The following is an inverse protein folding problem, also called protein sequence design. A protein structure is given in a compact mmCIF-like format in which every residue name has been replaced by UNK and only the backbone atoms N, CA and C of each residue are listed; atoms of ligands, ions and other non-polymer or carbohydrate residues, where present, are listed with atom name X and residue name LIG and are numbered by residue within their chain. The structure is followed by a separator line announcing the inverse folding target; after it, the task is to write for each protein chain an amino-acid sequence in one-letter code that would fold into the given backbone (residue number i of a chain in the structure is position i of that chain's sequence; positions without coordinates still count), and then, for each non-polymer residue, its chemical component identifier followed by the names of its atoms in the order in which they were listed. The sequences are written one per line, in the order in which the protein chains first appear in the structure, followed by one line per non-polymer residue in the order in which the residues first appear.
data_IF_160549366935
#
_entry.id   IF_160549366935
#
_cell.length_a   1.000
_cell.length_b   1.000
_cell.length_c   1.000
_cell.angle_alpha   90.00
_cell.angle_beta   90.00
_cell.angle_gamma   90.00
#
_symmetry.space_group_name_H-M   'P 1'
#
loop_
_entity.id
_entity.type
_entity.pdbx_description
1 polymer ?
#
# COMPACT_ATOMS: atom_id res chain seq x y z
N UNK A 1 -9.73 -13.61 -4.51
CA UNK A 1 -8.51 -14.20 -4.25
C UNK A 1 -7.37 -13.31 -4.01
N UNK A 2 -6.34 -12.65 -5.30
CA UNK A 2 -5.54 -11.87 -5.18
C UNK A 2 -5.74 -10.59 -3.72
N UNK A 3 -6.79 -9.98 -4.32
CA UNK A 3 -6.85 -8.81 -3.53
C UNK A 3 -6.94 -8.97 -1.69
N UNK A 4 -7.55 -10.35 -1.28
CA UNK A 4 -7.40 -10.93 0.12
C UNK A 4 -6.24 -11.10 0.41
N UNK A 5 -5.22 -11.92 -0.60
CA UNK A 5 -3.90 -12.59 -0.03
C UNK A 5 -2.78 -10.75 0.22
N UNK A 6 -3.08 -9.83 -0.89
CA UNK A 6 -2.86 -9.11 -0.51
C UNK A 6 -2.89 -7.92 0.87
N UNK A 7 -4.46 -7.68 0.82
CA UNK A 7 -4.86 -7.43 2.42
C UNK A 7 -4.23 -7.79 3.46
N UNK A 8 -3.85 -9.02 3.51
CA UNK A 8 -3.86 -9.93 4.60
C UNK A 8 -2.27 -9.63 4.51
N UNK A 9 -1.29 -9.47 3.70
CA UNK A 9 0.08 -9.31 3.68
C UNK A 9 0.58 -7.99 4.17
N UNK A 10 -0.32 -6.82 3.89
CA UNK A 10 -0.74 -5.77 3.91
C UNK A 10 -0.58 -5.49 5.80
N UNK A 11 -1.52 -6.26 6.13
CA UNK A 11 -1.98 -6.58 7.39
C UNK A 11 -0.80 -6.65 8.46
N UNK A 12 -0.13 -7.91 7.96
CA UNK A 12 0.91 -8.62 8.37
C UNK A 12 2.35 -7.89 8.23
N UNK A 13 2.01 -7.05 7.55
CA UNK A 13 3.30 -5.98 7.33
C UNK A 13 3.28 -4.62 8.53
N UNK A 14 2.05 -3.99 8.42
CA UNK A 14 1.53 -2.94 9.41
C UNK A 14 1.97 -3.67 10.89
N UNK A 15 1.48 -4.97 11.28
CA UNK A 15 1.38 -5.53 12.52
C UNK A 15 3.27 -5.51 12.80
N UNK A 16 3.94 -5.99 12.10
CA UNK A 16 5.30 -6.04 11.86
C UNK A 16 5.80 -4.86 12.92
N UNK A 17 5.66 -3.87 11.69
CA UNK A 17 6.06 -2.47 12.29
C UNK A 17 5.68 -1.86 13.54
N UNK A 18 4.32 -2.06 13.73
CA UNK A 18 3.86 -1.28 14.91
C UNK A 18 4.59 -2.28 16.06
N UNK A 19 4.56 -3.64 15.76
CA UNK A 19 5.61 -4.50 17.16
C UNK A 19 6.93 -4.12 17.28
N UNK A 20 7.63 -4.00 16.24
CA UNK A 20 8.62 -2.77 15.92
C UNK A 20 9.21 -1.74 16.42
N UNK A 21 8.13 -0.79 16.81
CA UNK A 21 7.51 0.43 16.91
C UNK A 21 8.67 1.53 16.08
N UNK A 22 8.32 0.69 14.86
CA UNK A 22 9.09 1.19 13.20
C UNK A 22 8.38 2.27 12.67
N UNK A 23 8.05 3.51 12.34
CA UNK A 23 7.47 4.23 12.02
C UNK A 23 7.90 4.17 10.46
N UNK A 24 6.78 4.63 9.66
CA UNK A 24 6.54 4.29 8.58
C UNK A 24 5.69 4.81 7.39
N UNK A 25 5.75 4.89 5.99
CA UNK A 25 4.96 5.83 5.61
C UNK A 25 4.30 4.90 4.48
N UNK A 26 2.59 4.98 3.88
CA UNK A 26 1.87 4.17 3.44
C UNK A 26 1.33 4.69 2.09
N UNK A 27 1.18 4.39 1.30
CA UNK A 27 0.38 5.10 -0.11
C UNK A 27 -0.98 4.74 0.05
N UNK A 28 -2.16 5.53 -0.08
CA UNK A 28 -3.23 4.50 -0.44
C UNK A 28 -4.62 5.24 -1.13
N UNK A 29 -5.17 4.80 -1.63
CA UNK A 29 -6.52 4.91 -3.03
C UNK A 29 -7.45 5.98 -2.03
N UNK A 30 -7.53 7.01 -2.23
CA UNK A 30 -8.49 7.92 -1.56
C UNK A 30 -9.53 7.65 -1.39
N UNK A 31 -10.48 7.10 -2.55
CA UNK A 31 -11.61 7.11 -2.90
C UNK A 31 -12.10 5.68 -2.43
N UNK A 32 -11.80 4.99 -1.36
CA UNK A 32 -11.36 3.59 0.00
C UNK A 32 -11.40 4.24 0.91
N UNK A 33 -10.28 5.58 1.09
CA UNK A 33 -10.20 6.21 2.82
C UNK A 33 -11.39 7.08 3.14
N UNK A 34 -11.58 6.77 4.06
CA UNK A 34 -13.03 7.54 5.05
C UNK A 34 -11.97 8.47 6.44
N UNK A 35 -12.71 9.58 6.51
CA UNK A 35 -12.33 10.64 7.23
C UNK A 35 -13.81 10.99 8.04
N UNK A 36 -12.75 11.05 9.27
CA UNK A 36 -14.12 11.18 10.72
C UNK A 36 -13.29 12.22 11.56
N UNK A 37 -13.90 13.22 12.06
CA UNK A 37 -14.96 13.95 10.74
C UNK A 37 -14.73 14.32 9.48
N UNK A 38 -15.55 14.45 8.80
CA UNK A 38 -15.20 15.02 7.23
C UNK A 38 -14.12 16.00 6.65
N UNK A 39 -13.48 16.13 5.91
CA UNK A 39 -12.87 17.32 5.94
C UNK A 39 -13.41 18.17 4.97
N UNK A 40 -13.51 19.82 4.94
CA UNK A 40 -13.38 20.26 4.30
C UNK A 40 -12.55 20.46 3.26
N UNK A 41 -13.72 20.57 1.76
CA UNK A 41 -13.04 20.78 0.27
C UNK A 41 -12.52 20.96 0.06
N UNK A 42 -11.72 22.12 0.36
CA UNK A 42 -10.68 22.89 0.18
C UNK A 42 -9.21 22.42 0.45
N UNK A 43 -9.39 21.15 1.58
CA UNK A 43 -8.41 20.54 2.05
C UNK A 43 -8.84 19.05 0.97
N UNK A 44 -9.82 18.58 0.86
CA UNK A 44 -9.89 17.16 0.09
C UNK A 44 -9.84 17.28 -1.01
N UNK A 45 -10.11 18.54 -2.14
CA UNK A 45 -10.40 18.42 -3.49
C UNK A 45 -8.69 18.69 -3.71
N UNK A 46 -7.97 18.48 -2.81
CA UNK A 46 -6.19 18.88 -3.25
C UNK A 46 -5.48 17.12 -3.25
N UNK A 47 -6.16 16.14 -2.80
CA UNK A 47 -6.00 14.73 -2.77
C UNK A 47 -6.32 14.61 -4.16
N UNK A 48 -4.65 13.75 -4.39
CA UNK A 48 -4.84 12.92 -5.76
C UNK A 48 -5.23 11.90 -5.54
N UNK A 49 -5.74 10.94 -6.32
CA UNK A 49 -6.16 9.42 -6.59
C UNK A 49 -5.53 8.35 -5.52
N UNK A 50 -3.78 8.36 -5.74
CA UNK A 50 -3.37 8.57 -4.07
C UNK A 50 -2.71 9.01 -3.36
N UNK A 51 -2.51 9.17 -2.00
CA UNK A 51 -2.20 9.85 -0.79
C UNK A 51 -1.13 8.99 -0.41
N UNK A 52 -0.38 9.76 0.28
CA UNK A 52 0.74 9.13 1.23
C UNK A 52 0.57 9.57 2.29
N UNK A 53 1.08 8.84 3.40
CA UNK A 53 0.75 8.84 5.03
C UNK A 53 2.30 8.82 5.31
N UNK A 54 2.67 9.99 6.19
CA UNK A 54 3.68 9.29 7.09
C UNK A 54 2.96 8.91 7.95
N UNK A 55 3.68 7.88 9.03
CA UNK A 55 2.70 7.31 10.61
C UNK A 55 3.99 7.38 10.96
N UNK A 56 4.37 8.55 11.39
CA UNK A 56 4.59 8.85 12.62
C UNK A 56 4.71 9.76 13.90
N UNK A 57 5.20 9.77 15.33
CA UNK A 57 4.57 10.40 16.18
C UNK A 57 3.24 9.89 16.76
N UNK A 58 2.41 10.82 17.27
CA UNK A 58 0.69 11.05 17.46
C UNK A 58 0.35 10.38 16.57
N UNK A 59 0.30 10.57 15.51
CA UNK A 59 -0.20 9.38 14.43
C UNK A 59 0.12 8.01 14.24
N UNK A 60 1.32 7.65 14.57
CA UNK A 60 2.01 6.07 15.01
C UNK A 60 1.24 5.37 16.02
N UNK A 61 1.33 6.60 17.39
CA UNK A 61 0.87 6.14 18.34
C UNK A 61 -0.92 5.76 18.05
N UNK A 62 -1.55 6.54 17.42
CA UNK A 62 -3.04 6.20 17.01
C UNK A 62 -3.54 4.95 15.95
N UNK A 63 -2.43 4.75 15.69
CA UNK A 63 -2.85 3.32 14.88
C UNK A 63 -3.60 2.29 15.60
N UNK A 64 -4.45 1.98 14.64
CA UNK A 64 -5.37 0.98 15.55
C UNK A 64 -5.60 -0.32 14.31
N UNK A 65 -5.48 -1.30 14.48
CA UNK A 65 -5.14 -2.55 13.47
C UNK A 65 -6.93 -3.07 13.62
N UNK A 66 -8.18 -3.00 12.78
CA UNK A 66 -9.19 -3.85 12.79
C UNK A 66 -9.47 -5.49 12.19
N UNK A 67 -10.30 -5.53 11.78
CA UNK A 67 -10.38 -6.82 11.08
C UNK A 67 -10.15 -7.06 9.31
N UNK A 68 -10.24 -5.75 8.50
CA UNK A 68 -10.47 -5.69 7.21
C UNK A 68 -9.81 -4.12 7.21
N UNK A 69 -9.36 -3.17 7.74
CA UNK A 69 -9.34 -1.86 8.06
C UNK A 69 -8.04 -1.67 9.22
N UNK A 70 -7.55 -0.62 9.22
CA UNK A 70 -6.56 0.39 10.06
C UNK A 70 -7.30 1.60 10.04
N UNK A 71 -6.85 2.00 11.12
CA UNK A 71 -7.39 3.75 11.58
C UNK A 71 -6.01 4.11 12.10
N UNK A 72 -6.35 6.01 11.59
CA UNK A 72 -5.13 6.41 12.89
C UNK A 72 -5.42 8.04 12.78
N UNK A 73 -5.04 8.64 13.51
CA UNK A 73 -5.09 10.07 13.71
C UNK A 73 -4.30 10.50 13.02
N UNK A 74 -5.06 12.20 12.08
CA UNK A 74 -4.14 12.66 11.45
C UNK A 74 -4.39 14.24 11.51
N UNK A 75 -3.84 15.62 11.42
CA UNK A 75 -4.08 17.22 11.26
C UNK A 75 -3.85 16.99 9.80
N UNK A 76 -4.39 17.84 9.34
CA UNK A 76 -4.77 18.33 7.68
C UNK A 76 -4.48 19.74 7.88
N UNK A 77 -3.88 20.12 6.68
CA UNK A 77 -3.80 21.86 6.17
C UNK A 77 -3.73 22.64 7.65
N UNK A 78 -3.13 24.12 7.28
CA UNK A 78 -2.24 24.77 8.09
C UNK A 78 -3.34 25.40 9.33
N UNK A 79 -4.40 24.34 9.28
CA UNK A 79 -5.23 24.67 10.64
C UNK A 79 -5.03 23.29 11.28
N UNK A 80 -4.52 22.95 11.13
CA UNK A 80 -4.43 21.22 11.90
C UNK A 80 -5.78 20.87 11.88
N UNK A 81 -6.80 20.36 11.08
CA UNK A 81 -7.72 19.55 11.22
C UNK A 81 -7.98 18.34 11.64
N UNK A 82 -8.29 17.78 12.69
CA UNK A 82 -7.73 16.63 13.33
C UNK A 82 -9.03 16.03 12.69
N UNK A 83 -8.88 14.96 12.09
CA UNK A 83 -9.66 13.79 11.46
C UNK A 83 -8.94 12.19 11.66
N UNK A 84 -10.15 10.91 12.43
CA UNK A 84 -9.15 9.84 12.07
C UNK A 84 -9.29 9.29 10.38
N UNK A 85 -8.40 8.57 10.46
CA UNK A 85 -8.36 8.86 9.00
C UNK A 85 -8.52 6.60 8.77
N UNK A 86 -9.50 6.32 8.08
CA UNK A 86 -9.50 4.56 7.92
C UNK A 86 -9.93 4.29 6.63
N UNK A 87 -8.92 3.18 6.22
CA UNK A 87 -8.80 2.87 5.49
C UNK A 87 -8.75 0.92 5.70
N UNK A 88 -9.10 0.36 4.09
CA UNK A 88 -9.25 -0.64 3.87
C UNK A 88 -7.92 -1.36 3.40
N UNK A 89 -7.38 -2.72 4.16
CA UNK A 89 -6.36 -3.11 3.49
C UNK A 89 -6.19 -3.60 1.96
N UNK A 90 -7.20 -3.65 1.05
CA UNK A 90 -6.39 -3.86 0.05
C UNK A 90 -6.62 -2.33 -0.75
N UNK A 91 -6.51 -1.12 -0.10
CA UNK A 91 -6.58 -0.21 -0.90
C UNK A 91 -5.23 0.87 -0.58
N UNK A 92 -4.63 0.10 0.18
CA UNK A 92 -2.96 0.20 0.24
C UNK A 92 -2.76 -0.44 -0.50
N UNK A 93 -2.06 0.84 -1.37
CA UNK A 93 -1.26 0.52 -2.86
C UNK A 93 0.22 0.25 -2.74
N UNK A 94 0.86 1.29 -1.54
CA UNK A 94 2.39 1.15 -0.98
C UNK A 94 2.37 0.85 0.52
N UNK A 95 3.60 0.68 1.03
CA UNK A 95 4.59 0.64 2.71
C UNK A 95 5.63 0.49 2.33
N UNK A 96 5.95 1.52 2.78
CA UNK A 96 7.67 2.54 2.62
C UNK A 96 8.20 2.93 4.04
N UNK A 97 9.48 2.07 4.03
CA UNK A 97 10.21 2.64 5.55
C UNK A 97 11.05 3.92 4.77
N UNK A 98 10.76 4.76 5.80
CA UNK A 98 11.71 5.99 5.46
C UNK A 98 12.99 5.71 6.24
N UNK A 99 13.90 5.69 5.13
CA UNK A 99 15.65 5.41 5.76
C UNK A 99 16.35 6.45 5.76
N UNK A 100 16.84 6.84 6.46
CA UNK A 100 18.12 8.22 7.25
C UNK A 100 19.12 7.31 6.39
N UNK A 101 19.63 7.61 4.86
CA UNK A 101 20.29 7.31 3.71
C UNK A 101 20.21 7.67 2.32
N UNK A 102 21.42 8.23 1.24
CA UNK A 102 21.32 8.13 0.21
C UNK A 102 20.38 7.22 -0.77
N UNK A 103 20.10 6.32 -0.23
CA UNK A 103 19.01 5.46 -0.87
C UNK A 103 17.61 5.53 -1.20
N UNK A 104 16.64 6.58 -0.52
CA UNK A 104 15.36 6.92 -0.71
C UNK A 104 14.83 5.97 0.13
N UNK A 105 13.65 6.21 0.25
CA UNK A 105 12.29 5.66 0.88
C UNK A 105 12.48 3.62 0.05
N UNK A 106 12.54 2.80 1.13
CA UNK A 106 13.11 1.56 1.18
C UNK A 106 11.30 0.83 0.62
N UNK A 107 10.50 0.58 -0.50
CA UNK A 107 9.16 -0.42 -0.56
C UNK A 107 9.39 -1.62 -0.10
N UNK A 108 8.56 -1.39 0.66
CA UNK A 108 8.08 -2.92 1.91
C UNK A 108 6.82 -3.75 0.57
N UNK A 109 6.32 -3.07 0.34
CA UNK A 109 5.01 -3.82 -0.19
C UNK A 109 4.42 -2.71 -1.36
N UNK A 110 4.34 -3.85 -2.51
CA UNK A 110 3.48 -3.10 -3.52
C UNK A 110 1.87 -3.93 -4.15
N UNK A 111 0.90 -3.23 -3.77
CA UNK A 111 -0.24 -3.66 -4.36
C UNK A 111 -0.80 -2.95 -5.73
N UNK A 112 -0.74 -3.74 -6.53
CA UNK A 112 -0.85 -2.96 -8.07
C UNK A 112 -2.30 -2.71 -8.33
N UNK A 113 -3.31 -3.78 -7.86
CA UNK A 113 -4.42 -3.38 -7.78
C UNK A 113 -5.19 -2.55 -6.99
N UNK A 114 -4.80 -1.52 -6.32
CA UNK A 114 -5.32 -0.76 -4.92
C UNK A 114 -6.42 0.06 -5.34
N UNK A 115 -6.24 0.43 -6.90
CA UNK A 115 -7.40 1.35 -7.29
C UNK A 115 -8.18 0.56 -8.36
N UNK A 116 -8.23 -0.72 -8.66
CA UNK A 116 -9.21 -1.34 -9.45
C UNK A 116 -10.34 -1.72 -8.13
N UNK A 117 -11.90 -1.50 -9.30
CA UNK A 117 -12.71 -1.89 -7.97
C UNK A 117 -13.29 -3.70 -7.75
N UNK A 118 -13.53 -3.66 -6.74
CA UNK A 118 -13.86 -4.61 -6.21
C UNK A 118 -14.13 -6.14 -6.78
N UNK A 119 -14.50 -5.87 -7.79
CA UNK A 119 -14.87 -7.22 -8.69
C UNK A 119 -14.24 -7.20 -10.42
N UNK A 120 -13.35 -6.55 -10.57
CA UNK A 120 -12.46 -6.45 -11.65
C UNK A 120 -11.21 -7.43 -11.61
N UNK A 121 -10.95 -8.22 -10.58
CA UNK A 121 -9.21 -8.85 -10.70
C UNK A 121 -10.18 -10.78 -10.94
N UNK A 122 -9.66 -10.16 -12.70
CA UNK A 122 -9.40 -11.80 -12.99
C UNK A 122 -8.48 -12.18 -12.88
N UNK A 123 -8.29 -13.39 -12.61
CA UNK A 123 -7.20 -14.13 -12.08
C UNK A 123 -6.95 -14.67 -13.04
N UNK A 124 -5.32 -14.31 -13.48
CA UNK A 124 -4.24 -14.26 -14.96
C UNK A 124 -4.43 -16.20 -14.86
N UNK A 125 -4.91 -16.77 -15.56
CA UNK A 125 -5.12 -17.78 -16.42
C UNK A 125 -4.32 -17.82 -17.36
N UNK A 126 -3.11 -18.69 -16.97
CA UNK A 126 -1.62 -18.89 -17.62
C UNK A 126 -1.61 -20.36 -17.50
N UNK A 127 -1.62 -20.82 -18.93
CA UNK A 127 -1.37 -22.88 -18.62
C UNK A 127 -0.05 -23.08 -18.19
N UNK A 128 -0.08 -24.51 -17.68
CA UNK A 128 1.69 -24.85 -17.05
C UNK A 128 2.26 -24.84 -18.00
N UNK A 129 1.78 -25.02 -19.30
CA UNK A 129 2.77 -25.17 -20.62
C UNK A 129 3.11 -23.56 -21.14
N UNK A 130 2.55 -22.85 -21.21
CA UNK A 130 2.80 -21.33 -21.25
C UNK A 130 4.00 -20.78 -20.09
N UNK A 131 3.52 -20.87 -18.80
CA UNK A 131 4.36 -20.62 -17.77
C UNK A 131 5.97 -21.25 -17.89
N UNK A 132 5.91 -22.70 -18.61
CA UNK A 132 7.43 -23.14 -18.78
C UNK A 132 7.68 -22.75 -19.96
N UNK A 133 6.98 -22.12 -21.02
CA UNK A 133 7.71 -21.57 -22.39
C UNK A 133 8.16 -19.76 -21.66
N UNK A 134 7.48 -19.27 -21.17
CA UNK A 134 8.10 -18.15 -20.94
C UNK A 134 9.62 -18.05 -19.59
N UNK A 135 9.51 -19.78 -18.74
CA UNK A 135 10.27 -19.35 -18.11
C UNK A 135 11.67 -20.05 -18.56
N UNK A 136 11.54 -20.95 -19.89
CA UNK A 136 12.59 -20.93 -21.04
C UNK A 136 13.21 -19.71 -21.77
N UNK A 137 12.21 -18.71 -22.20
CA UNK A 137 12.53 -17.74 -22.96
C UNK A 137 13.65 -16.87 -21.68
N UNK A 138 13.24 -16.49 -20.80
CA UNK A 138 13.80 -15.27 -19.70
C UNK A 138 15.16 -16.25 -19.86
N UNK A 139 15.21 -17.44 -19.76
CA UNK A 139 16.37 -18.37 -19.59
C UNK A 139 17.41 -18.33 -21.00
N UNK A 140 16.88 -18.01 -21.87
CA UNK A 140 17.24 -17.73 -23.17
C UNK A 140 17.51 -16.55 -23.62
N UNK A 141 16.96 -15.26 -22.77
CA UNK A 141 16.91 -14.01 -23.72
C UNK A 141 18.30 -13.40 -22.78
N UNK A 142 19.17 -14.23 -22.20
CA UNK A 142 20.47 -14.01 -21.62
C UNK A 142 21.68 -14.25 -22.87
N UNK A 143 22.09 -13.20 -23.40
CA UNK A 143 23.13 -13.55 -24.38
C UNK A 143 24.15 -14.32 -23.79
N UNK A 144 24.72 -14.69 -22.81
CA UNK A 144 25.60 -15.30 -22.42
C UNK A 144 25.16 -16.55 -22.09
N UNK A 145 23.75 -16.90 -22.43
CA UNK A 145 23.53 -18.29 -21.78
C UNK A 145 23.32 -19.00 -23.63
N UNK A 146 23.08 -18.32 -24.36
CA UNK A 146 23.76 -18.85 -26.33
C UNK A 146 25.19 -18.91 -26.49
N UNK A 147 26.29 -18.91 -25.74
CA UNK A 147 27.70 -19.36 -25.70
C UNK A 147 28.16 -20.62 -25.40
N UNK A 148 27.75 -21.88 -25.86
CA UNK A 148 27.81 -23.25 -25.45
C UNK A 148 28.12 -23.40 -27.03
#
# INVERSE_FOLDING_TARGET
MLKHILAKHAKEIFHTLIESNSNFALVCSIDKTSFEPSLPSDISDNFGELTMFILAGFTFESIELGEEYMSFEAGFGPQNIGSVVSLPYHSVHQILLPSEESRGELILFINPFSLDEEEELKTPKSTEEDLMESSKNAILSNPKNLKK
#
